data_IF_172294294765
#
_entry.id   IF_172294294765
#
_cell.length_a   1.000
_cell.length_b   1.000
_cell.length_c   1.000
_cell.angle_alpha   90.00
_cell.angle_beta   90.00
_cell.angle_gamma   90.00
#
_symmetry.space_group_name_H-M   'P 1'
#
loop_
_entity.id
_entity.type
_entity.pdbx_description
1 polymer ?
#
# COMPACT_ATOMS: atom_id res chain seq x y z
N UNK A 1 12.57 19.55 -8.15
CA UNK A 1 13.47 19.12 -8.57
C UNK A 1 14.60 19.99 -9.54
N UNK A 2 14.59 20.98 -10.24
CA UNK A 2 14.38 21.23 -11.50
C UNK A 2 15.69 22.75 -9.61
N UNK A 3 14.34 23.02 -9.45
CA UNK A 3 15.05 24.16 -8.08
C UNK A 3 15.82 23.65 -7.40
N UNK A 4 16.30 22.94 -6.67
CA UNK A 4 16.87 22.17 -5.76
C UNK A 4 18.23 21.56 -6.03
N UNK A 5 18.06 20.86 -7.63
CA UNK A 5 19.16 20.29 -8.18
C UNK A 5 19.81 22.00 -8.33
N UNK A 6 18.87 22.74 -9.15
CA UNK A 6 20.04 23.38 -9.57
C UNK A 6 19.85 25.02 -8.46
N UNK A 7 20.56 24.76 -7.19
CA UNK A 7 20.98 25.36 -6.12
C UNK A 7 19.96 26.45 -5.54
N UNK A 8 18.70 26.21 -6.37
CA UNK A 8 17.88 27.17 -5.18
C UNK A 8 17.33 25.91 -4.14
N UNK A 9 16.02 26.47 -3.22
CA UNK A 9 15.30 26.55 -2.40
C UNK A 9 13.74 26.39 -2.47
N UNK A 10 12.98 25.51 -1.92
CA UNK A 10 11.43 24.93 -2.15
C UNK A 10 10.84 25.31 -0.71
N UNK A 11 10.23 26.28 -0.54
CA UNK A 11 9.52 26.27 0.81
C UNK A 11 7.84 26.80 1.01
N UNK A 12 6.75 25.51 1.77
CA UNK A 12 6.06 25.79 1.94
C UNK A 12 6.10 26.85 3.36
N UNK A 13 4.88 28.26 3.46
CA UNK A 13 4.92 29.25 4.11
C UNK A 13 4.24 29.19 5.00
N UNK A 14 3.73 28.67 6.34
CA UNK A 14 3.02 28.24 7.01
C UNK A 14 2.15 29.59 7.44
N UNK A 15 2.72 31.05 6.78
CA UNK A 15 1.73 32.16 7.29
C UNK A 15 0.95 32.40 5.70
N UNK A 16 0.96 32.15 4.78
CA UNK A 16 0.58 32.61 3.46
C UNK A 16 -0.76 30.95 3.31
N UNK A 17 -1.77 31.57 3.04
CA UNK A 17 -2.96 30.33 3.57
C UNK A 17 -3.58 30.88 2.39
N UNK A 18 -3.79 29.79 1.36
CA UNK A 18 -4.80 30.03 -0.12
C UNK A 18 -5.69 28.59 0.01
N UNK A 19 -6.93 28.68 0.14
CA UNK A 19 -8.02 27.93 -0.12
C UNK A 19 -8.08 27.46 -1.60
N UNK A 20 -7.97 25.85 -1.89
CA UNK A 20 -8.11 25.52 -3.14
C UNK A 20 -9.30 24.33 -3.47
N UNK A 21 -10.19 24.54 -4.00
CA UNK A 21 -11.22 23.72 -4.51
C UNK A 21 -10.91 22.22 -5.12
N UNK A 22 -10.62 21.30 -4.03
CA UNK A 22 -10.58 19.67 -4.94
C UNK A 22 -11.78 19.94 -5.57
N UNK A 23 -11.82 18.56 -7.13
CA UNK A 23 -12.58 18.40 -7.59
C UNK A 23 -13.05 17.21 -7.61
N UNK A 24 -14.37 17.14 -6.97
CA UNK A 24 -14.85 15.42 -6.61
C UNK A 24 -15.07 14.28 -7.17
N UNK A 25 -15.12 14.40 -8.25
CA UNK A 25 -15.42 13.28 -9.36
C UNK A 25 -15.14 13.39 -10.73
N UNK A 26 -14.50 14.68 -11.42
CA UNK A 26 -14.49 14.71 -12.78
C UNK A 26 -13.98 16.04 -13.16
N UNK A 27 -13.47 15.95 -14.45
CA UNK A 27 -12.87 16.99 -15.17
C UNK A 27 -13.49 17.46 -15.83
N UNK A 28 -14.08 18.80 -15.32
CA UNK A 28 -15.06 19.47 -16.50
C UNK A 28 -14.81 19.50 -17.74
N UNK A 29 -13.72 19.61 -18.32
CA UNK A 29 -13.13 19.67 -19.53
C UNK A 29 -12.84 18.28 -20.63
N UNK A 30 -13.08 18.35 -22.25
CA UNK A 30 -12.86 17.27 -22.73
C UNK A 30 -11.23 16.85 -22.57
N UNK A 31 -11.39 16.01 -22.72
CA UNK A 31 -9.72 15.31 -22.91
C UNK A 31 -8.90 15.67 -24.68
N UNK A 32 -7.91 16.34 -24.87
CA UNK A 32 -8.01 16.87 -26.10
C UNK A 32 -7.85 15.68 -27.18
N UNK A 33 -7.79 14.21 -26.64
CA UNK A 33 -7.65 12.76 -27.41
C UNK A 33 -6.56 12.58 -27.94
N UNK A 34 -5.89 13.73 -27.86
CA UNK A 34 -4.39 13.55 -29.07
C UNK A 34 -3.13 12.32 -27.61
N UNK A 35 -3.45 11.28 -27.87
CA UNK A 35 -2.64 10.19 -26.91
C UNK A 35 -2.46 10.41 -25.75
N UNK A 36 -1.50 9.62 -25.07
CA UNK A 36 -1.21 9.34 -23.39
C UNK A 36 -0.27 10.17 -22.99
N UNK A 37 -0.84 11.59 -22.86
CA UNK A 37 -0.23 12.73 -22.37
C UNK A 37 0.57 12.81 -20.92
N UNK A 38 -0.47 11.56 -20.16
CA UNK A 38 0.37 11.54 -18.93
C UNK A 38 1.46 10.89 -18.76
N UNK A 39 1.63 9.88 -19.20
CA UNK A 39 2.66 8.70 -19.32
C UNK A 39 3.93 9.63 -20.04
N UNK A 40 3.41 9.89 -21.15
CA UNK A 40 5.03 11.26 -22.02
C UNK A 40 5.65 12.19 -21.34
N UNK A 41 4.17 12.68 -20.08
CA UNK A 41 4.82 14.08 -19.31
C UNK A 41 6.05 13.30 -18.37
N UNK A 42 5.70 12.17 -17.81
CA UNK A 42 6.15 11.41 -16.85
C UNK A 42 7.36 11.22 -17.01
N UNK A 43 7.61 10.58 -18.18
CA UNK A 43 8.72 10.10 -18.84
C UNK A 43 9.58 10.93 -19.19
N UNK A 44 9.28 12.32 -19.83
CA UNK A 44 9.67 13.75 -20.18
C UNK A 44 10.58 14.26 -18.66
N UNK A 45 10.22 13.92 -17.66
CA UNK A 45 10.41 14.63 -16.47
C UNK A 45 11.60 13.47 -16.08
N UNK A 46 11.70 12.06 -15.73
CA UNK A 46 12.12 11.14 -15.40
C UNK A 46 13.31 11.09 -16.07
N UNK A 47 13.45 10.86 -17.78
CA UNK A 47 14.63 11.35 -18.36
C UNK A 47 15.62 12.25 -18.49
N UNK A 48 14.99 13.38 -17.65
CA UNK A 48 15.99 14.65 -17.85
C UNK A 48 16.41 14.52 -16.44
N UNK A 49 15.59 14.64 -15.25
CA UNK A 49 16.31 14.76 -13.60
C UNK A 49 15.83 13.90 -13.17
N UNK A 50 15.71 12.63 -12.96
CA UNK A 50 15.64 11.78 -12.23
C UNK A 50 17.08 10.27 -12.49
N UNK A 51 17.69 10.29 -13.51
CA UNK A 51 19.25 9.40 -13.19
C UNK A 51 18.70 8.28 -13.77
N UNK A 52 19.22 7.47 -12.92
CA UNK A 52 19.39 6.05 -12.98
C UNK A 52 17.70 5.86 -12.17
N UNK A 53 17.14 6.51 -11.06
CA UNK A 53 15.96 6.28 -10.29
C UNK A 53 15.03 6.59 -11.44
N UNK A 54 15.20 6.82 -12.32
CA UNK A 54 13.78 6.42 -13.61
C UNK A 54 13.63 5.09 -13.80
N UNK A 55 14.64 4.28 -13.86
CA UNK A 55 14.17 2.60 -13.75
C UNK A 55 13.34 2.00 -12.39
N UNK A 56 13.45 2.76 -11.43
CA UNK A 56 12.46 2.50 -10.34
C UNK A 56 10.77 3.14 -10.70
N UNK A 57 10.69 3.97 -11.39
CA UNK A 57 9.43 4.10 -12.02
C UNK A 57 9.13 3.08 -13.25
N UNK A 58 10.27 3.02 -14.01
CA UNK A 58 9.45 1.63 -15.02
C UNK A 58 9.44 0.75 -14.80
N UNK A 59 10.10 0.02 -13.84
CA UNK A 59 10.05 -1.20 -12.92
C UNK A 59 8.00 -1.60 -12.29
N UNK A 60 7.72 -0.13 -11.98
CA UNK A 60 6.43 0.22 -11.81
C UNK A 60 5.53 0.05 -12.30
N UNK A 61 6.03 0.93 -13.83
CA UNK A 61 4.74 1.07 -14.65
C UNK A 61 5.49 1.19 -16.00
N UNK A 62 5.59 -0.23 -16.24
CA UNK A 62 6.21 -0.76 -17.37
C UNK A 62 5.67 0.02 -18.87
N UNK A 63 4.98 0.62 -18.98
CA UNK A 63 3.56 0.95 -19.76
C UNK A 63 4.35 2.53 -20.38
N UNK A 64 4.97 2.86 -19.14
CA UNK A 64 6.22 4.25 -19.74
C UNK A 64 6.73 4.42 -20.16
N UNK A 65 7.54 3.34 -20.67
CA UNK A 65 9.09 2.69 -21.53
C UNK A 65 8.80 2.92 -22.50
N UNK A 66 7.23 2.49 -23.35
CA UNK A 66 6.88 3.06 -24.70
C UNK A 66 6.51 4.28 -25.24
N UNK A 67 6.33 5.26 -24.02
CA UNK A 67 5.94 6.16 -23.94
C UNK A 67 6.88 7.32 -25.23
N UNK A 68 5.98 8.04 -26.16
CA UNK A 68 7.02 8.35 -27.00
C UNK A 68 7.27 10.26 -26.41
N UNK A 69 8.04 10.15 -26.14
CA UNK A 69 9.03 11.42 -25.57
C UNK A 69 9.17 12.79 -26.22
N UNK A 70 8.68 12.58 -27.27
CA UNK A 70 9.72 13.52 -28.71
C UNK A 70 11.74 14.05 -28.08
N UNK A 71 11.26 15.12 -28.63
CA UNK A 71 13.16 15.95 -28.33
C UNK A 71 13.24 16.10 -27.08
N UNK A 72 14.36 15.68 -26.70
CA UNK A 72 14.56 16.32 -25.12
C UNK A 72 15.94 16.96 -25.09
N UNK A 73 16.35 17.12 -25.97
CA UNK A 73 17.57 17.86 -26.45
C UNK A 73 17.88 18.96 -25.35
N UNK A 74 16.91 20.28 -25.49
CA UNK A 74 16.85 21.69 -24.72
C UNK A 74 16.79 20.75 -23.43
N UNK A 75 16.13 20.68 -22.83
CA UNK A 75 15.89 20.20 -21.75
C UNK A 75 17.14 19.59 -20.72
N UNK A 76 17.84 18.63 -21.56
CA UNK A 76 19.05 18.25 -20.73
C UNK A 76 20.41 19.32 -21.28
N UNK A 77 20.11 20.11 -22.35
CA UNK A 77 21.17 20.98 -22.53
C UNK A 77 21.10 22.11 -21.65
N UNK A 78 19.99 22.45 -20.82
CA UNK A 78 19.41 23.32 -19.70
C UNK A 78 19.95 23.06 -18.68
N UNK A 79 19.64 21.75 -18.30
CA UNK A 79 20.38 21.16 -16.72
C UNK A 79 21.46 21.24 -16.68
N UNK A 80 22.40 20.50 -17.88
CA UNK A 80 24.05 20.55 -18.58
C UNK A 80 24.43 22.35 -18.08
N UNK A 81 23.96 23.35 -18.93
CA UNK A 81 24.51 24.14 -18.86
C UNK A 81 24.39 25.15 -17.45
N UNK A 82 23.22 24.46 -16.73
CA UNK A 82 23.47 25.61 -15.20
C UNK A 82 24.06 24.41 -14.20
N UNK A 83 25.12 23.19 -14.29
CA UNK A 83 25.80 22.10 -14.20
C UNK A 83 24.94 21.91 -12.93
N UNK A 84 23.60 21.29 -12.48
CA UNK A 84 22.92 20.83 -11.92
C UNK A 84 23.59 19.71 -11.22
N UNK A 85 22.85 19.38 -10.27
CA UNK A 85 22.98 18.30 -8.81
C UNK A 85 22.84 17.34 -9.42
N UNK A 86 23.03 15.90 -9.03
CA UNK A 86 22.66 14.95 -9.69
C UNK A 86 21.34 14.50 -8.61
N UNK A 87 20.45 13.67 -9.17
CA UNK A 87 19.17 13.03 -8.38
C UNK A 87 19.66 12.22 -7.59
N UNK A 88 20.74 11.72 -7.34
CA UNK A 88 21.23 10.79 -6.07
C UNK A 88 21.39 11.98 -4.90
N UNK A 89 22.15 12.56 -5.12
CA UNK A 89 22.31 14.18 -3.95
C UNK A 89 20.54 14.43 -3.78
N UNK A 90 19.80 15.05 -4.94
CA UNK A 90 18.65 15.35 -4.15
C UNK A 90 17.62 13.90 -3.30
N UNK A 91 17.93 12.94 -3.85
CA UNK A 91 17.26 11.70 -2.90
C UNK A 91 17.76 11.67 -1.55
N UNK A 92 19.44 11.81 -1.53
CA UNK A 92 19.64 11.76 -0.07
C UNK A 92 20.02 13.14 0.90
N UNK A 93 20.04 14.27 -0.14
CA UNK A 93 20.10 15.61 0.99
C UNK A 93 18.94 15.99 1.27
N UNK A 94 17.86 15.92 0.15
CA UNK A 94 16.70 16.94 0.45
C UNK A 94 15.15 15.54 0.49
N UNK A 95 15.31 14.82 -0.46
CA UNK A 95 14.63 13.87 0.19
C UNK A 95 14.70 12.60 0.85
N UNK A 96 14.97 12.48 1.91
CA UNK A 96 15.81 11.59 2.76
C UNK A 96 14.90 10.66 2.97
N UNK A 97 13.93 11.62 3.51
CA UNK A 97 12.51 11.01 4.16
C UNK A 97 11.86 9.91 2.91
N UNK A 98 11.43 10.43 1.67
CA UNK A 98 10.88 9.59 0.91
C UNK A 98 11.25 7.98 0.72
N UNK A 99 12.25 7.60 0.75
CA UNK A 99 12.19 5.79 0.81
C UNK A 99 12.11 5.24 2.37
N UNK A 100 11.41 6.30 3.41
CA UNK A 100 10.80 5.56 4.41
C UNK A 100 9.40 5.14 4.09
N UNK A 101 8.73 6.35 3.24
CA UNK A 101 7.36 6.31 3.42
C UNK A 101 7.16 5.16 1.63
N UNK A 102 8.16 5.43 1.00
CA UNK A 102 8.07 5.10 -0.41
C UNK A 102 9.27 4.44 -1.01
N UNK A 103 10.04 3.31 -0.52
CA UNK A 103 10.91 2.99 -0.76
C UNK A 103 11.19 2.27 -2.15
N UNK A 104 12.04 2.99 -3.14
CA UNK A 104 12.36 2.16 -4.32
C UNK A 104 12.19 0.76 -4.95
N UNK A 105 12.64 0.25 -3.98
CA UNK A 105 11.66 -1.28 -3.95
C UNK A 105 11.52 -1.71 -2.58
N UNK A 106 10.29 -2.13 -2.66
CA UNK A 106 9.35 -2.65 -1.24
C UNK A 106 9.89 -3.82 -0.85
N UNK A 107 10.15 -4.00 0.62
CA UNK A 107 10.54 -4.49 1.38
C UNK A 107 9.75 -6.20 1.29
N UNK A 108 9.73 -7.38 1.17
CA UNK A 108 9.42 -8.33 0.97
C UNK A 108 8.22 -8.32 1.77
N UNK A 109 6.91 -9.12 1.79
CA UNK A 109 6.19 -9.30 2.89
C UNK A 109 6.29 -10.00 3.95
N UNK A 110 5.81 -10.23 5.27
CA UNK A 110 5.58 -11.00 6.51
C UNK A 110 5.00 -12.36 5.83
N UNK A 111 3.69 -12.58 5.41
CA UNK A 111 3.18 -13.20 4.72
C UNK A 111 2.26 -12.57 3.98
N UNK A 112 1.80 -13.33 2.77
CA UNK A 112 1.08 -13.61 1.56
C UNK A 112 0.33 -14.59 1.10
N UNK A 113 -0.85 -14.18 0.57
CA UNK A 113 -1.55 -15.65 -0.30
C UNK A 113 -3.30 -15.52 0.54
N UNK A 114 -3.80 -16.56 0.42
CA UNK A 114 -5.07 -16.73 1.03
C UNK A 114 -4.86 -16.96 2.88
N UNK A 115 -5.93 -16.14 3.36
CA UNK A 115 -5.93 -16.24 4.64
C UNK A 115 -7.41 -17.33 5.32
N UNK A 116 -6.67 -18.55 5.88
CA UNK A 116 -7.96 -19.52 6.38
C UNK A 116 -7.90 -19.51 7.68
N UNK A 117 -9.55 -19.59 7.90
CA UNK A 117 -9.57 -19.85 9.62
C UNK A 117 -9.24 -21.17 9.97
N UNK A 118 -8.85 -21.23 10.87
CA UNK A 118 -9.14 -23.25 11.37
C UNK A 118 -10.34 -24.06 11.76
N UNK A 119 -11.00 -22.75 12.49
CA UNK A 119 -12.26 -23.15 12.98
C UNK A 119 -13.33 -23.56 12.14
N UNK A 120 -13.70 -22.37 10.68
CA UNK A 120 -14.67 -22.44 9.67
C UNK A 120 -14.13 -23.02 8.68
N UNK A 121 -12.70 -23.39 8.41
CA UNK A 121 -12.13 -23.56 7.46
C UNK A 121 -12.13 -23.18 5.90
N UNK A 122 -12.55 -21.68 6.20
CA UNK A 122 -12.71 -20.79 5.31
C UNK A 122 -11.98 -19.68 4.91
N UNK A 123 -12.03 -19.03 4.10
CA UNK A 123 -10.49 -18.03 3.91
C UNK A 123 -10.98 -16.91 3.75
N UNK A 124 -10.40 -15.53 4.25
CA UNK A 124 -10.97 -13.87 3.96
C UNK A 124 -11.04 -14.23 2.63
N UNK A 125 -12.47 -13.47 2.14
CA UNK A 125 -12.42 -12.96 1.11
C UNK A 125 -13.20 -11.50 0.88
N UNK A 126 -12.45 -10.66 0.63
CA UNK A 126 -12.87 -9.04 0.31
C UNK A 126 -14.14 -8.67 -0.77
N UNK A 127 -14.25 -10.00 -1.61
CA UNK A 127 -14.91 -9.79 -2.99
C UNK A 127 -15.11 -8.19 -3.64
N UNK A 128 -13.75 -7.77 -4.18
CA UNK A 128 -13.92 -6.29 -4.54
C UNK A 128 -14.41 -5.86 -3.68
N UNK A 129 -15.00 -5.32 -2.84
CA UNK A 129 -15.58 -4.62 -2.08
C UNK A 129 -14.80 -3.15 -1.85
N UNK A 130 -15.34 -2.01 -1.46
CA UNK A 130 -15.08 -0.44 -1.90
C UNK A 130 -14.40 -0.23 -0.48
N UNK A 131 -14.08 1.18 0.03
CA UNK A 131 -14.20 1.67 0.76
C UNK A 131 -15.64 1.89 2.21
N UNK A 132 -15.73 1.42 3.47
CA UNK A 132 -16.39 1.27 4.62
C UNK A 132 -17.53 -0.02 4.18
N UNK A 133 -17.07 -0.55 3.40
CA UNK A 133 -18.04 -2.30 3.03
C UNK A 133 -16.99 -2.72 4.04
N UNK A 134 -18.12 -4.17 4.20
CA UNK A 134 -17.75 -5.40 5.20
C UNK A 134 -17.73 -6.32 4.45
N UNK A 135 -16.36 -7.07 4.72
CA UNK A 135 -16.15 -8.63 4.04
C UNK A 135 -16.20 -9.49 5.13
N UNK A 136 -16.52 -10.85 4.45
CA UNK A 136 -16.25 -12.15 5.41
C UNK A 136 -15.48 -13.08 4.64
N UNK A 137 -16.10 -14.25 4.71
CA UNK A 137 -15.31 -15.79 4.94
C UNK A 137 -15.76 -16.34 3.98
N UNK A 138 -15.24 -16.82 2.92
CA UNK A 138 -15.88 -17.63 1.64
C UNK A 138 -15.35 -19.08 1.71
N UNK A 139 -15.21 -19.88 0.75
CA UNK A 139 -14.84 -21.14 0.41
C UNK A 139 -13.45 -20.48 -0.31
N UNK A 140 -12.43 -20.85 -0.12
CA UNK A 140 -11.08 -20.88 -0.35
C UNK A 140 -10.99 -21.39 -1.62
N UNK A 141 -10.48 -20.48 -2.67
CA UNK A 141 -10.38 -20.36 -3.78
C UNK A 141 -9.15 -21.66 -4.28
N UNK A 142 -8.36 -22.05 -3.17
CA UNK A 142 -7.17 -23.00 -3.53
C UNK A 142 -8.11 -24.40 -3.58
N UNK A 143 -9.53 -24.65 -2.46
CA UNK A 143 -10.51 -25.53 -2.57
C UNK A 143 -11.42 -26.03 -3.88
N UNK A 144 -11.90 -24.41 -4.36
CA UNK A 144 -13.06 -24.49 -5.44
C UNK A 144 -12.21 -23.40 -6.43
N UNK A 145 -11.52 -24.01 -7.56
CA UNK A 145 -11.17 -23.16 -8.25
C UNK A 145 -12.22 -22.13 -9.04
N UNK A 146 -13.04 -22.78 -8.95
CA UNK A 146 -14.95 -22.76 -9.75
C UNK A 146 -15.12 -21.12 -9.23
N UNK A 147 -14.97 -20.68 -7.79
CA UNK A 147 -15.52 -19.61 -7.12
C UNK A 147 -14.28 -18.68 -7.33
N UNK A 148 -14.87 -17.54 -8.19
CA UNK A 148 -14.37 -16.20 -8.31
C UNK A 148 -14.20 -15.63 -6.72
N UNK A 149 -13.00 -14.66 -6.19
CA UNK A 149 -12.86 -13.77 -5.75
C UNK A 149 -11.70 -13.57 -5.15
N UNK A 150 -11.64 -12.58 -4.31
CA UNK A 150 -10.27 -11.39 -3.67
C UNK A 150 -10.07 -11.83 -2.61
N UNK A 151 -9.30 -13.34 -2.32
CA UNK A 151 -8.48 -14.01 -1.27
C UNK A 151 -7.37 -13.90 -1.19
N UNK A 152 -6.44 -13.67 -2.35
CA UNK A 152 -4.84 -13.01 -2.05
C UNK A 152 -4.89 -11.47 -1.16
N UNK A 153 -4.17 -12.16 0.57
CA UNK A 153 -4.07 -10.64 0.67
C UNK A 153 -2.33 -11.14 0.76
N UNK A 154 -2.02 -9.66 1.91
CA UNK A 154 -0.65 -9.38 1.95
C UNK A 154 -0.78 -8.96 3.46
N UNK A 155 0.35 -9.41 4.23
CA UNK A 155 0.90 -8.58 5.23
C UNK A 155 2.29 -8.04 4.75
N UNK A 156 2.24 -6.86 4.78
CA UNK A 156 2.98 -5.85 4.20
C UNK A 156 4.34 -5.67 5.29
N UNK A 157 5.30 -4.34 4.88
CA UNK A 157 6.42 -3.71 5.56
C UNK A 157 5.55 -2.58 6.45
N UNK A 158 4.77 -2.29 6.23
CA UNK A 158 3.33 -1.37 7.23
C UNK A 158 3.12 -1.70 8.40
N UNK A 159 2.88 -3.13 8.75
CA UNK A 159 1.87 -3.90 9.21
C UNK A 159 0.49 -3.88 9.33
N UNK A 160 0.39 -3.47 8.25
CA UNK A 160 -1.37 -3.64 7.33
C UNK A 160 -1.46 -4.87 6.52
N UNK A 161 -2.52 -5.41 6.72
CA UNK A 161 -3.35 -6.25 5.95
C UNK A 161 -4.06 -5.83 4.55
N UNK A 162 -3.83 -6.15 3.36
CA UNK A 162 -4.39 -5.67 2.46
C UNK A 162 -4.79 -6.85 1.20
N UNK A 163 -5.51 -6.43 0.53
CA UNK A 163 -5.38 -7.33 -1.28
C UNK A 163 -4.07 -7.35 -1.87
N UNK A 164 -3.87 -7.99 -2.74
CA UNK A 164 -2.62 -7.78 -3.54
C UNK A 164 -3.30 -6.63 -4.80
N UNK A 165 -2.79 -6.09 -5.29
CA UNK A 165 -2.79 -4.94 -5.74
C UNK A 165 -4.00 -4.00 -5.61
N UNK A 166 -3.99 -3.42 -4.07
CA UNK A 166 -4.89 -2.72 -3.93
C UNK A 166 -4.35 -1.63 -3.17
N UNK A 167 -5.21 -0.54 -2.77
CA UNK A 167 -4.67 0.49 -2.40
C UNK A 167 -5.45 0.82 -0.60
N UNK A 168 -6.21 -0.32 -0.73
CA UNK A 168 -7.43 -0.49 0.75
C UNK A 168 -6.47 -1.47 1.64
N UNK A 169 -6.97 -1.47 2.91
CA UNK A 169 -6.19 -1.89 3.93
C UNK A 169 -7.60 -2.42 5.03
N UNK A 170 -7.60 -3.22 5.89
CA UNK A 170 -8.13 -3.79 6.57
C UNK A 170 -7.79 -2.81 7.89
N UNK A 171 -8.92 -2.42 8.04
CA UNK A 171 -9.82 -1.08 9.27
C UNK A 171 -10.16 -1.26 10.14
N UNK A 172 -9.70 -1.08 11.78
CA UNK A 172 -10.62 -1.56 12.67
C UNK A 172 -11.02 -0.13 13.74
N UNK A 173 -11.74 0.30 13.39
CA UNK A 173 -12.52 2.04 13.48
C UNK A 173 -12.56 2.17 15.09
N UNK A 174 -12.91 1.12 15.90
CA UNK A 174 -13.74 0.95 16.99
C UNK A 174 -12.84 -0.03 18.32
N UNK A 175 -12.39 0.17 19.32
CA UNK A 175 -11.99 -1.12 19.99
C UNK A 175 -12.73 -1.55 20.77
N UNK A 176 -13.94 -1.99 20.39
CA UNK A 176 -15.00 -2.62 21.04
C UNK A 176 -14.89 -3.95 20.84
N UNK A 177 -15.39 -4.85 21.88
CA UNK A 177 -15.80 -6.39 21.62
C UNK A 177 -16.76 -6.43 20.37
N UNK A 178 -16.26 -7.42 19.52
CA UNK A 178 -17.17 -7.75 17.92
C UNK A 178 -17.18 -6.21 17.01
N UNK A 179 -16.03 -5.43 17.52
CA UNK A 179 -15.78 -4.57 16.38
C UNK A 179 -15.88 -5.01 15.07
N UNK A 180 -16.10 -4.91 13.83
CA UNK A 180 -16.22 -5.24 13.00
C UNK A 180 -14.78 -4.71 12.01
N UNK A 181 -14.10 -5.39 10.86
CA UNK A 181 -13.48 -4.96 10.32
C UNK A 181 -14.05 -4.64 8.69
N UNK A 182 -12.98 -3.63 8.29
CA UNK A 182 -13.86 -3.20 7.12
C UNK A 182 -12.61 -2.85 6.55
N UNK A 183 -13.17 -2.66 4.83
CA UNK A 183 -12.24 -2.04 4.15
C UNK A 183 -11.39 -0.04 4.56
N UNK A 184 -10.51 0.10 4.29
CA UNK A 184 -10.86 1.86 4.67
C UNK A 184 -9.28 1.97 3.45
N UNK A 185 -9.05 3.17 3.25
CA UNK A 185 -7.47 3.79 2.51
C UNK A 185 -6.37 3.23 3.12
N UNK A 186 -5.83 2.72 2.55
CA UNK A 186 -4.42 2.32 3.25
C UNK A 186 -3.53 3.94 3.95
N UNK A 187 -3.23 4.50 4.87
CA UNK A 187 -2.42 5.48 5.25
C UNK A 187 -1.08 4.92 5.68
N UNK A 188 -0.40 3.81 5.78
CA UNK A 188 0.60 3.72 6.25
C UNK A 188 1.63 4.39 7.61
N UNK A 189 0.35 5.03 8.56
CA UNK A 189 0.56 5.22 9.76
C UNK A 189 0.73 4.23 10.82
N UNK A 190 0.42 2.78 10.78
CA UNK A 190 0.00 1.98 11.55
C UNK A 190 -1.11 2.38 11.71
N UNK A 191 -1.56 2.41 13.56
CA UNK A 191 -2.73 2.66 13.96
C UNK A 191 -4.02 1.88 13.98
N UNK A 192 -4.87 2.04 13.52
CA UNK A 192 -6.21 1.12 13.29
C UNK A 192 -6.60 0.01 12.35
N UNK A 193 -5.12 0.26 11.51
CA UNK A 193 -4.47 -0.74 10.35
C UNK A 193 -3.30 -1.18 10.75
N UNK A 194 -3.03 -1.44 11.96
CA UNK A 194 -2.09 -2.52 12.23
C UNK A 194 -2.27 -3.60 12.97
N UNK A 195 -1.83 -4.77 12.63
CA UNK A 195 -1.90 -6.07 12.37
C UNK A 195 -0.62 -6.96 12.54
N UNK A 196 -0.54 -7.50 13.47
CA UNK A 196 0.88 -8.38 13.85
C UNK A 196 0.13 -10.00 14.15
N UNK A 197 0.75 -10.75 13.18
CA UNK A 197 0.50 -11.81 13.15
C UNK A 197 1.51 -12.72 14.20
N UNK A 198 0.88 -13.39 15.25
CA UNK A 198 1.90 -14.50 15.99
C UNK A 198 1.53 -15.79 15.58
N UNK A 199 3.14 -16.08 15.66
CA UNK A 199 3.30 -17.35 14.83
C UNK A 199 2.75 -18.55 15.93
N UNK A 200 3.04 -18.68 16.78
CA UNK A 200 3.15 -19.25 17.90
C UNK A 200 1.32 -20.20 18.62
N UNK A 201 0.54 -18.90 18.41
CA UNK A 201 -0.43 -18.83 18.47
C UNK A 201 -1.48 -18.95 17.80
N UNK A 202 -1.05 -18.68 16.25
CA UNK A 202 -1.77 -18.21 15.01
C UNK A 202 -2.29 -17.45 15.09
N UNK A 203 -2.41 -15.96 15.81
CA UNK A 203 -3.50 -15.08 15.69
C UNK A 203 -3.15 -14.48 15.36
N UNK A 204 -4.24 -13.19 14.47
CA UNK A 204 -3.92 -11.99 14.42
C UNK A 204 -4.11 -10.69 15.41
N UNK A 205 -3.19 -10.26 15.61
CA UNK A 205 -3.30 -9.27 17.01
C UNK A 205 -3.12 -7.84 16.23
N UNK A 206 -3.89 -7.02 17.08
CA UNK A 206 -4.16 -5.50 16.69
C UNK A 206 -3.47 -5.07 17.66
N UNK A 207 -3.05 -3.98 17.99
CA UNK A 207 -2.01 -3.63 18.80
C UNK A 207 -2.45 -2.74 19.43
N UNK A 208 -3.13 -1.42 18.39
CA UNK A 208 -3.90 -0.54 19.14
C UNK A 208 -5.78 -0.81 20.23
N UNK A 209 -6.54 -2.33 19.53
CA UNK A 209 -7.49 -2.52 20.81
C UNK A 209 -6.82 -3.48 21.81
N UNK A 210 -6.02 -4.22 21.11
CA UNK A 210 -5.66 -5.39 22.32
C UNK A 210 -6.50 -6.26 21.88
N UNK A 211 -6.80 -6.33 20.93
CA UNK A 211 -7.91 -7.28 20.25
C UNK A 211 -7.16 -8.26 19.48
N UNK A 212 -7.98 -9.41 19.42
CA UNK A 212 -8.05 -10.45 18.29
C UNK A 212 -8.73 -10.73 17.39
N UNK A 213 -8.48 -11.35 15.52
CA UNK A 213 -9.12 -10.97 14.64
C UNK A 213 -9.62 -12.35 14.74
N UNK A 214 -11.06 -12.22 15.05
CA UNK A 214 -12.37 -13.38 15.27
C UNK A 214 -13.12 -13.97 14.37
N UNK A 215 -13.86 -15.20 14.10
CA UNK A 215 -15.06 -15.06 13.21
C UNK A 215 -15.82 -15.56 13.90
N UNK A 216 -17.55 -15.51 13.07
CA UNK A 216 -18.57 -16.59 13.05
C UNK A 216 -18.40 -17.63 11.60
N UNK A 217 -18.25 -19.00 12.48
CA UNK A 217 -17.77 -19.85 11.35
C UNK A 217 -18.81 -20.21 10.69
N UNK A 218 -20.68 -20.06 10.85
CA UNK A 218 -21.59 -20.21 10.50
C UNK A 218 -22.05 -19.28 9.44
N UNK A 219 -21.88 -18.06 10.13
CA UNK A 219 -22.12 -16.55 9.60
C UNK A 219 -21.65 -16.36 7.99
N UNK A 220 -19.92 -16.81 8.59
CA UNK A 220 -18.87 -16.37 8.20
C UNK A 220 -18.34 -14.84 8.07
N UNK A 221 -18.75 -14.11 9.13
CA UNK A 221 -18.14 -12.87 9.82
C UNK A 221 -17.30 -12.79 10.64
N UNK A 222 -16.55 -11.58 10.21
CA UNK A 222 -15.39 -11.43 11.03
C UNK A 222 -14.83 -10.50 11.81
N UNK A 223 -14.48 -10.14 12.92
CA UNK A 223 -14.82 -9.26 14.11
C UNK A 223 -13.45 -9.14 14.72
N UNK A 224 -13.25 -8.28 15.64
CA UNK A 224 -12.14 -8.59 16.75
C UNK A 224 -12.68 -8.47 18.51
N UNK A 225 -12.22 -9.37 18.79
CA UNK A 225 -12.49 -9.68 20.17
C UNK A 225 -11.58 -10.38 21.02
N UNK A 226 -11.86 -10.26 22.48
CA UNK A 226 -10.72 -10.63 23.49
C UNK A 226 -10.16 -12.06 22.82
N UNK A 227 -8.16 -11.79 22.57
CA UNK A 227 -7.49 -12.74 22.90
C UNK A 227 -7.82 -14.05 23.90
N UNK A 228 -8.04 -15.04 22.83
CA UNK A 228 -7.96 -16.44 23.57
C UNK A 228 -7.19 -17.64 22.49
N UNK A 229 -6.01 -17.66 23.01
CA UNK A 229 -5.21 -18.87 22.21
C UNK A 229 -5.77 -20.37 22.53
N UNK A 230 -6.60 -20.69 23.21
CA UNK A 230 -7.38 -22.30 22.76
C UNK A 230 -8.57 -21.76 21.93
N UNK A 231 -9.39 -20.77 21.23
CA UNK A 231 -10.13 -20.85 20.41
C UNK A 231 -9.68 -21.02 19.14
N UNK A 232 -10.38 -21.96 18.51
CA UNK A 232 -10.00 -21.82 16.60
C UNK A 232 -10.48 -21.56 15.85
N UNK A 233 -11.14 -20.32 16.54
CA UNK A 233 -11.98 -19.07 15.74
C UNK A 233 -10.90 -18.51 15.38
N UNK A 234 -9.87 -17.83 16.39
CA UNK A 234 -8.90 -16.83 16.46
C UNK A 234 -7.57 -17.16 15.80
N UNK A 235 -7.75 -18.72 15.03
CA UNK A 235 -6.48 -19.25 14.79
C UNK A 235 -6.80 -19.06 13.14
N UNK A 236 -5.49 -18.32 13.04
CA UNK A 236 -5.45 -18.13 11.38
C UNK A 236 -4.00 -18.40 10.58
N UNK A 237 -4.05 -19.31 9.14
CA UNK A 237 -3.36 -19.98 8.39
C UNK A 237 -3.28 -19.17 7.26
N UNK A 238 -2.08 -18.80 6.90
CA UNK A 238 -1.45 -17.89 5.54
C UNK A 238 -0.60 -18.65 4.67
N UNK A 239 -0.58 -18.66 3.43
CA UNK A 239 -0.59 -19.61 2.27
C UNK A 239 1.41 -19.77 2.53
N UNK A 240 1.81 -18.51 2.56
CA UNK A 240 3.31 -17.86 2.60
C UNK A 240 3.54 -17.43 4.12
N UNK A 241 3.98 -17.72 4.56
CA UNK A 241 4.92 -16.56 5.33
C UNK A 241 6.13 -17.19 5.63
N UNK A 242 6.64 -15.63 5.83
CA UNK A 242 8.35 -15.70 6.08
C UNK A 242 8.46 -15.47 7.49
N UNK A 243 8.54 -16.33 8.62
CA UNK A 243 8.57 -16.43 10.47
C UNK A 243 9.98 -15.56 10.82
N UNK A 244 11.06 -15.58 9.81
CA UNK A 244 11.79 -14.60 10.74
C UNK A 244 11.85 -12.96 10.15
N UNK A 245 11.03 -12.50 9.38
CA UNK A 245 10.82 -11.82 9.04
C UNK A 245 9.54 -11.40 10.22
N UNK A 246 8.39 -12.06 9.96
CA UNK A 246 7.50 -11.85 11.08
C UNK A 246 7.91 -11.42 12.55
N UNK A 247 9.12 -12.44 13.57
CA UNK A 247 9.76 -12.14 14.42
C UNK A 247 10.01 -11.11 14.39
N UNK A 248 10.89 -10.40 13.76
CA UNK A 248 11.67 -9.43 13.54
C UNK A 248 11.05 -8.39 13.73
N UNK A 249 9.76 -8.06 12.69
CA UNK A 249 8.90 -7.16 12.51
C UNK A 249 8.10 -7.02 14.06
N UNK A 250 7.66 -7.98 14.46
CA UNK A 250 6.52 -8.09 15.81
C UNK A 250 7.43 -7.07 16.74
N UNK A 251 8.79 -7.28 16.96
CA UNK A 251 9.61 -6.57 17.75
C UNK A 251 9.76 -5.20 17.86
N UNK A 252 9.70 -5.10 16.41
CA UNK A 252 9.29 -3.44 16.33
C UNK A 252 7.89 -2.79 17.06
N UNK A 253 8.03 -1.77 18.21
CA UNK A 253 7.51 -1.16 18.44
C UNK A 253 6.82 0.18 17.72
#
# INVERSE_FOLDING_TARGET
MQVWQCHGALLDAPCSRVGHIYRCKYIPFPNPGVGDFISRNYRRVAEVWMDEYAEFLYKRKPLLRTANVGSLSKQKAVRQRLNCKSFDWFMKEIAFDQNKFYPAIEPEDSASGELRNIAANLCVDTQFQGAHEKFGLRKCISDDPVDGGEQTLRLTFWHDIRPKGRTMCLDVSTSVNQAPIILYSCHGMKGNQHFKFLPDTKQLFHPISALCMDCDAERGEIFMNPCDSEKKTQKWSWTKTNLKLILERNKET
#
